data_IF_272487302168
#
_entry.id   IF_272487302168
#
_cell.length_a   1.000
_cell.length_b   1.000
_cell.length_c   1.000
_cell.angle_alpha   90.00
_cell.angle_beta   90.00
_cell.angle_gamma   90.00
#
_symmetry.space_group_name_H-M   'P 1'
#
loop_
_entity.id
_entity.type
_entity.pdbx_description
1 polymer ?
#
# COMPACT_ATOMS: atom_id res chain seq x y z
N UNK A 1 15.97 23.52 -11.15
CA UNK A 1 15.57 22.31 -12.44
C UNK A 1 15.85 20.93 -12.13
N UNK A 2 14.23 20.42 -12.12
CA UNK A 2 13.50 19.35 -11.74
C UNK A 2 13.18 18.19 -12.40
N UNK A 3 14.06 17.09 -12.04
CA UNK A 3 14.01 16.32 -12.74
C UNK A 3 13.38 15.02 -12.45
N UNK A 4 12.05 15.00 -13.50
CA UNK A 4 11.35 13.77 -13.98
C UNK A 4 11.87 12.36 -14.33
N UNK A 5 11.34 11.79 -13.43
CA UNK A 5 12.67 10.33 -14.07
C UNK A 5 11.36 9.55 -14.31
N UNK A 6 10.91 8.89 -15.90
CA UNK A 6 10.80 7.86 -16.13
C UNK A 6 11.71 6.63 -15.74
N UNK A 7 10.28 5.80 -15.33
CA UNK A 7 10.82 4.38 -15.07
C UNK A 7 11.96 3.99 -16.14
N UNK A 8 13.18 3.73 -15.64
CA UNK A 8 14.23 3.55 -16.68
C UNK A 8 14.73 1.87 -15.93
N UNK A 9 14.88 1.21 -17.46
CA UNK A 9 15.11 -0.28 -17.45
C UNK A 9 16.17 -0.34 -16.32
N UNK A 10 16.02 -0.86 -15.49
CA UNK A 10 17.15 -0.89 -13.93
C UNK A 10 16.86 -2.67 -13.95
N UNK A 11 17.30 -3.51 -14.51
CA UNK A 11 17.05 -4.62 -13.48
C UNK A 11 16.57 -5.18 -12.13
N UNK A 12 15.75 -4.48 -11.88
CA UNK A 12 15.35 -5.23 -10.13
C UNK A 12 15.00 -6.49 -10.61
N UNK A 13 15.69 -7.70 -10.05
CA UNK A 13 15.26 -9.06 -10.31
C UNK A 13 14.55 -8.89 -8.99
N UNK A 14 14.25 -10.44 -8.43
CA UNK A 14 14.01 -10.64 -7.44
C UNK A 14 15.06 -11.43 -6.53
N UNK A 15 15.99 -11.49 -7.30
CA UNK A 15 17.43 -12.34 -6.49
C UNK A 15 17.69 -10.49 -5.54
N UNK A 16 17.60 -9.54 -5.93
CA UNK A 16 17.61 -8.54 -4.82
C UNK A 16 17.16 -8.83 -3.72
N UNK A 17 15.79 -9.75 -3.60
CA UNK A 17 14.87 -9.51 -2.20
C UNK A 17 15.56 -10.49 -1.57
N UNK A 18 15.33 -10.49 -0.27
CA UNK A 18 15.67 -11.97 1.16
C UNK A 18 14.95 -12.80 0.52
N UNK A 19 15.77 -13.81 0.45
CA UNK A 19 15.21 -15.33 0.46
C UNK A 19 13.74 -15.80 1.25
N UNK A 20 13.74 -15.43 1.68
CA UNK A 20 12.53 -15.77 2.19
C UNK A 20 11.55 -15.18 1.79
N UNK A 21 11.69 -13.71 1.36
CA UNK A 21 10.62 -13.29 0.51
C UNK A 21 10.56 -13.79 -1.12
N UNK A 22 11.23 -14.03 -1.40
CA UNK A 22 11.47 -14.67 -2.70
C UNK A 22 10.15 -15.95 -2.71
N UNK A 23 11.01 -16.70 -1.85
CA UNK A 23 10.26 -17.99 -1.65
C UNK A 23 8.65 -17.73 -1.61
N UNK A 24 8.23 -16.64 -0.60
CA UNK A 24 6.74 -15.98 -0.16
C UNK A 24 6.14 -15.73 -1.72
N UNK A 25 6.99 -14.73 -2.15
CA UNK A 25 6.54 -13.99 -3.39
C UNK A 25 6.61 -15.48 -4.52
N UNK A 26 7.02 -16.62 -4.61
CA UNK A 26 6.69 -17.15 -5.42
C UNK A 26 5.02 -18.57 -5.22
N UNK A 27 5.32 -18.46 -3.73
CA UNK A 27 4.19 -18.99 -3.41
C UNK A 27 3.16 -18.21 -2.96
N UNK A 28 2.91 -16.85 -3.19
CA UNK A 28 1.81 -15.88 -3.12
C UNK A 28 1.77 -15.90 -4.88
N UNK A 29 2.10 -16.22 -5.91
CA UNK A 29 2.08 -15.83 -7.55
C UNK A 29 2.39 -15.09 -7.84
N UNK A 30 2.95 -14.45 -6.64
CA UNK A 30 3.54 -12.85 -7.27
C UNK A 30 5.37 -12.72 -7.72
N UNK A 31 5.65 -13.68 -8.34
CA UNK A 31 7.05 -13.88 -9.14
C UNK A 31 7.13 -13.07 -10.27
N UNK A 32 6.58 -12.93 -10.93
CA UNK A 32 6.41 -11.75 -11.97
C UNK A 32 5.72 -10.09 -11.71
N UNK A 33 7.22 -9.77 -11.30
CA UNK A 33 6.93 -8.23 -10.89
C UNK A 33 6.72 -7.46 -12.31
N UNK A 34 5.81 -6.87 -12.52
CA UNK A 34 6.01 -5.59 -13.33
C UNK A 34 7.35 -4.39 -13.11
N UNK A 35 7.65 -3.84 -14.51
CA UNK A 35 8.57 -2.88 -14.27
C UNK A 35 8.51 -1.80 -13.55
N UNK A 36 7.05 -1.31 -13.95
CA UNK A 36 6.72 -0.19 -12.27
C UNK A 36 6.88 -0.61 -11.01
N UNK A 37 6.39 -1.75 -10.65
CA UNK A 37 6.69 -2.37 -9.21
C UNK A 37 8.11 -2.78 -9.03
N UNK A 38 8.72 -3.24 -9.74
CA UNK A 38 10.57 -3.37 -9.67
C UNK A 38 10.82 -1.34 -9.17
N UNK A 39 10.63 -0.61 -10.13
CA UNK A 39 11.01 0.53 -9.62
C UNK A 39 10.29 1.37 -8.51
N UNK A 40 8.91 0.65 -8.06
CA UNK A 40 8.17 1.66 -6.50
C UNK A 40 9.34 1.16 -5.31
N UNK A 41 9.72 -0.55 -5.95
CA UNK A 41 10.23 -1.70 -4.44
C UNK A 41 11.90 -1.10 -4.21
N UNK A 42 12.33 -0.74 -5.68
CA UNK A 42 13.77 -0.34 -6.15
C UNK A 42 14.08 1.36 -4.91
N UNK A 43 13.00 1.99 -4.58
CA UNK A 43 13.26 3.45 -4.50
C UNK A 43 13.02 3.58 -2.85
N UNK A 44 11.73 2.92 -2.54
CA UNK A 44 11.56 2.18 -1.64
C UNK A 44 12.65 1.31 -0.24
N UNK A 45 13.49 0.27 -1.43
CA UNK A 45 14.55 0.21 -0.27
C UNK A 45 15.80 0.98 0.04
N UNK A 46 15.71 1.75 -1.17
CA UNK A 46 16.75 2.81 -1.01
C UNK A 46 16.07 3.91 -0.35
N UNK A 47 15.33 4.08 0.65
CA UNK A 47 14.85 5.25 1.19
C UNK A 47 14.69 6.53 0.93
N UNK A 48 14.64 6.42 -0.92
CA UNK A 48 14.07 7.72 -1.25
C UNK A 48 12.56 8.64 -1.30
N UNK A 49 12.70 10.00 -0.81
CA UNK A 49 11.32 10.28 -0.86
C UNK A 49 10.97 10.48 -2.09
N UNK A 50 9.62 9.91 -2.48
CA UNK A 50 9.22 9.74 -4.06
C UNK A 50 7.71 9.71 -3.85
N UNK A 51 7.34 10.61 -4.64
CA UNK A 51 5.56 10.75 -5.78
C UNK A 51 5.88 9.37 -6.40
N UNK A 52 4.99 8.23 -6.31
CA UNK A 52 4.77 7.87 -7.67
C UNK A 52 3.32 8.12 -7.91
N UNK A 53 3.31 8.68 -9.75
CA UNK A 53 2.40 8.47 -10.16
C UNK A 53 1.80 7.44 -11.20
N UNK A 54 0.36 7.09 -11.07
CA UNK A 54 0.24 5.99 -12.37
C UNK A 54 -1.38 5.59 -11.81
N UNK A 55 -1.57 5.01 -13.09
CA UNK A 55 -2.76 4.19 -13.22
C UNK A 55 -3.06 3.42 -11.83
N UNK A 56 -4.90 3.20 -11.36
CA UNK A 56 -5.20 2.25 -10.90
C UNK A 56 -5.04 0.72 -11.34
N UNK A 57 -5.04 -0.16 -10.38
CA UNK A 57 -4.29 -1.04 -11.15
C UNK A 57 -3.11 -1.51 -11.45
N UNK A 58 -1.89 -0.29 -11.68
CA UNK A 58 -0.68 -1.02 -11.59
C UNK A 58 0.46 -1.44 -10.37
N UNK A 59 -1.08 -1.75 -9.76
CA UNK A 59 0.45 -3.17 -8.70
C UNK A 59 0.76 -2.23 -7.13
N UNK A 60 0.33 -0.66 -7.04
CA UNK A 60 1.56 0.31 -6.02
C UNK A 60 1.30 -0.59 -4.92
N UNK A 61 -0.37 -1.17 -4.50
CA UNK A 61 0.02 -1.12 -3.06
C UNK A 61 0.40 -2.46 -2.87
N UNK A 62 0.75 -3.77 -3.87
CA UNK A 62 1.75 -4.28 -3.69
C UNK A 62 2.98 -4.16 -4.01
N UNK A 63 3.83 -3.04 -4.26
CA UNK A 63 4.73 -3.07 -4.40
C UNK A 63 5.55 -2.63 -3.44
N UNK A 64 4.56 -1.86 -2.71
CA UNK A 64 4.53 -0.98 -1.64
C UNK A 64 4.89 -1.92 -0.26
N UNK A 65 3.50 -2.68 -0.24
CA UNK A 65 3.95 -4.01 1.06
C UNK A 65 4.89 -4.62 1.11
N UNK A 66 5.44 -5.07 -0.88
CA UNK A 66 6.69 -6.11 -0.83
C UNK A 66 7.78 -5.32 -0.66
N UNK A 67 7.90 -3.74 -0.57
CA UNK A 67 9.17 -3.23 0.12
C UNK A 67 8.94 -3.17 1.73
N UNK A 68 8.22 -2.65 2.24
CA UNK A 68 7.79 -3.06 3.98
C UNK A 68 7.96 -4.30 3.83
N UNK A 69 8.12 -5.93 4.03
CA UNK A 69 8.09 -7.13 3.55
C UNK A 69 9.65 -7.38 3.80
N UNK A 70 10.23 -6.81 2.43
CA UNK A 70 11.65 -6.86 2.59
C UNK A 70 12.60 -6.35 3.66
N UNK A 71 12.16 -4.67 3.99
CA UNK A 71 13.04 -3.84 4.88
C UNK A 71 13.00 -4.33 6.21
N UNK A 72 11.68 -5.43 6.35
CA UNK A 72 11.44 -6.03 7.73
C UNK A 72 12.16 -7.36 7.75
N UNK A 73 12.14 -8.15 7.06
CA UNK A 73 12.87 -9.03 6.69
C UNK A 73 14.29 -8.88 7.07
N UNK A 74 15.19 -7.66 6.39
CA UNK A 74 16.35 -7.33 6.25
C UNK A 74 16.51 -7.17 7.28
N UNK A 75 16.14 -6.55 8.51
CA UNK A 75 15.89 -5.66 9.76
C UNK A 75 16.36 -7.12 11.01
N UNK A 76 16.05 -8.23 10.90
CA UNK A 76 16.03 -9.13 11.67
C UNK A 76 17.06 -8.70 13.35
N UNK A 77 15.32 -8.14 13.69
CA UNK A 77 15.49 -7.96 15.74
C UNK A 77 14.80 -9.26 16.27
N UNK A 78 15.62 -9.56 17.14
CA UNK A 78 15.71 -10.28 18.25
C UNK A 78 13.66 -10.26 18.27
N UNK A 79 13.12 -11.23 18.10
CA UNK A 79 11.63 -11.68 19.05
C UNK A 79 11.26 -10.99 19.96
N UNK A 80 11.40 -10.00 20.18
CA UNK A 80 10.99 -9.49 21.62
C UNK A 80 9.50 -8.88 21.75
N UNK A 81 8.72 -8.94 22.53
CA UNK A 81 7.45 -9.06 23.27
C UNK A 81 7.84 -7.21 23.52
N UNK A 82 6.05 -6.39 22.81
CA UNK A 82 6.41 -5.28 22.88
C UNK A 82 7.21 -4.04 22.08
N UNK A 83 6.78 -4.97 20.57
CA UNK A 83 7.72 -4.20 19.62
C UNK A 83 6.54 -2.83 18.69
N UNK A 84 7.44 -1.89 18.77
CA UNK A 84 6.81 -0.69 18.06
C UNK A 84 7.10 -1.05 16.21
N UNK A 85 5.92 -0.70 15.46
CA UNK A 85 5.78 -0.55 14.53
C UNK A 85 7.32 -0.06 13.65
N UNK A 86 7.77 -0.61 12.63
CA UNK A 86 8.89 -0.11 11.71
C UNK A 86 8.79 0.11 10.50
N UNK A 87 7.41 -0.04 10.33
CA UNK A 87 6.53 0.60 8.92
C UNK A 87 5.30 0.90 9.24
N UNK A 88 4.97 2.04 8.31
CA UNK A 88 3.50 2.50 8.31
C UNK A 88 3.05 2.94 6.68
N UNK A 89 2.28 2.05 7.21
CA UNK A 89 0.80 2.76 5.51
C UNK A 89 -0.21 2.97 5.67
N UNK A 90 -0.21 4.11 5.24
CA UNK A 90 -1.19 5.18 5.62
C UNK A 90 -2.37 4.93 4.69
N UNK A 91 -3.39 4.73 4.11
CA UNK A 91 -4.20 4.77 3.30
C UNK A 91 -5.94 5.52 3.86
N UNK A 92 -6.76 5.11 3.06
CA UNK A 92 -7.77 6.23 3.01
C UNK A 92 -8.76 5.24 3.02
N UNK A 93 -8.92 4.17 2.64
CA UNK A 93 -9.91 2.96 2.53
C UNK A 93 -9.34 2.00 3.89
N UNK A 94 -10.29 1.67 4.29
CA UNK A 94 -9.74 0.23 5.62
C UNK A 94 -9.61 -0.65 5.16
N UNK A 95 -10.11 -1.54 3.77
CA UNK A 95 -10.05 -2.20 3.24
C UNK A 95 -8.80 -1.94 2.47
N UNK A 96 -8.01 -1.38 2.06
CA UNK A 96 -6.49 -1.38 1.41
C UNK A 96 -6.09 -1.78 2.62
N UNK A 97 -5.95 -1.13 3.96
CA UNK A 97 -5.14 -1.64 5.10
C UNK A 97 -5.27 -3.08 5.16
N UNK A 98 -6.65 -3.50 5.54
CA UNK A 98 -6.92 -5.03 5.84
C UNK A 98 -5.93 -5.86 4.61
N UNK A 99 -6.02 -5.81 3.60
CA UNK A 99 -5.20 -6.26 2.36
C UNK A 99 -3.95 -6.24 2.44
N UNK A 100 -3.31 -4.99 2.05
CA UNK A 100 -2.31 -4.28 2.70
C UNK A 100 -1.71 -5.42 3.84
N UNK A 101 -1.94 -5.59 5.07
CA UNK A 101 -1.87 -6.11 6.33
C UNK A 101 -1.51 -7.82 6.54
N UNK A 102 -2.62 -8.57 5.65
CA UNK A 102 -2.52 -9.68 5.09
C UNK A 102 -1.62 -9.99 4.10
N UNK A 103 -1.56 -9.49 3.02
CA UNK A 103 -0.52 -9.60 2.07
C UNK A 103 1.17 -9.67 3.01
N UNK A 104 1.13 -8.83 4.02
CA UNK A 104 2.64 -8.63 4.60
C UNK A 104 3.07 -9.75 5.48
N UNK A 105 1.85 -10.77 5.91
CA UNK A 105 1.60 -11.64 6.87
C UNK A 105 2.01 -12.77 5.45
N UNK A 106 1.43 -12.40 4.75
CA UNK A 106 1.54 -14.14 3.66
C UNK A 106 3.03 -13.63 2.83
N UNK A 107 3.77 -12.51 3.04
CA UNK A 107 4.80 -12.33 2.30
C UNK A 107 6.13 -12.64 3.15
N UNK A 108 5.78 -12.43 4.83
CA UNK A 108 6.96 -12.60 5.60
C UNK A 108 6.84 -14.01 6.45
N UNK A 109 5.52 -14.87 6.02
CA UNK A 109 5.07 -16.24 6.32
C UNK A 109 6.88 -16.75 6.78
N UNK A 110 6.35 -17.37 8.35
CA UNK A 110 8.00 -18.25 8.34
C UNK A 110 8.91 -17.14 9.36
N UNK A 111 8.74 -15.81 9.19
CA UNK A 111 9.58 -14.95 10.04
C UNK A 111 9.28 -14.48 11.63
N UNK A 112 8.10 -14.95 11.55
CA UNK A 112 7.20 -14.38 12.95
C UNK A 112 7.36 -13.27 13.15
N UNK A 113 7.32 -12.07 12.31
CA UNK A 113 7.15 -10.54 11.70
C UNK A 113 5.38 -10.65 11.52
N UNK A 114 4.93 -9.41 12.32
CA UNK A 114 3.70 -9.33 12.26
C UNK A 114 2.66 -8.32 11.80
N UNK A 115 1.88 -7.91 11.48
CA UNK A 115 1.25 -6.38 10.79
C UNK A 115 -0.29 -6.76 11.71
N UNK A 116 -0.59 -5.36 11.33
CA UNK A 116 -1.53 -5.14 11.57
C UNK A 116 -2.63 -4.12 10.63
N UNK A 117 -3.89 -4.32 10.19
CA UNK A 117 -4.49 -3.47 9.61
C UNK A 117 -5.55 -3.32 10.37
N UNK A 118 -5.79 -1.51 10.64
CA UNK A 118 -6.43 -0.99 11.51
C UNK A 118 -7.99 -0.68 10.66
N UNK A 119 -8.82 -1.03 11.19
CA UNK A 119 -10.02 -1.02 10.55
C UNK A 119 -11.32 -0.11 11.03
N UNK A 120 -12.71 0.45 10.79
CA UNK A 120 -13.47 0.86 11.81
C UNK A 120 -14.28 -0.50 12.35
N UNK A 121 -14.39 -1.13 13.96
CA UNK A 121 -15.24 -1.96 14.59
C UNK A 121 -14.04 -2.68 15.18
N UNK A 122 -14.46 -2.85 16.69
CA UNK A 122 -13.74 -3.93 17.68
C UNK A 122 -13.47 -4.69 17.18
N UNK A 123 -12.45 -5.12 17.32
CA UNK A 123 -11.61 -6.54 16.84
C UNK A 123 -11.00 -6.87 17.89
N UNK A 124 -11.22 -7.24 18.95
CA UNK A 124 -10.75 -7.37 20.20
C UNK A 124 -9.57 -8.73 20.30
N UNK A 125 -9.19 -9.37 19.04
CA UNK A 125 -8.29 -10.36 18.39
C UNK A 125 -6.88 -9.35 18.58
N UNK A 126 -7.59 -8.27 17.72
CA UNK A 126 -6.23 -7.48 16.78
C UNK A 126 -5.80 -6.29 18.05
N UNK A 127 -6.38 -5.69 18.90
CA UNK A 127 -5.99 -4.55 20.02
C UNK A 127 -4.86 -5.57 20.55
N UNK A 128 -4.97 -7.14 21.26
CA UNK A 128 -4.14 -7.81 21.77
C UNK A 128 -2.50 -8.20 21.09
N UNK A 129 -2.76 -8.26 19.28
CA UNK A 129 -1.73 -8.14 18.74
C UNK A 129 -0.79 -6.87 18.71
N UNK A 130 -1.67 -5.50 18.51
CA UNK A 130 -0.89 -4.33 18.80
C UNK A 130 -0.15 -4.57 19.96
N UNK A 131 -0.59 -4.76 21.21
CA UNK A 131 -0.34 -4.70 22.40
C UNK A 131 1.02 -5.52 22.63
N UNK A 132 1.21 -6.92 21.86
CA UNK A 132 2.21 -7.92 22.16
C UNK A 132 3.28 -7.31 20.96
N UNK A 133 2.95 -6.34 20.15
CA UNK A 133 3.70 -5.96 19.33
C UNK A 133 3.69 -6.09 17.84
N UNK A 134 3.96 -5.59 16.67
CA UNK A 134 3.76 -5.63 15.88
C UNK A 134 5.15 -4.50 15.05
N UNK A 135 5.14 -5.33 13.70
CA UNK A 135 5.88 -4.96 12.86
C UNK A 135 6.22 -3.80 11.75
N UNK A 136 4.36 -4.13 11.24
CA UNK A 136 3.78 -3.35 9.94
C UNK A 136 2.40 -2.99 10.91
N UNK A 137 1.86 -1.23 10.43
CA UNK A 137 0.75 -1.08 10.84
C UNK A 137 0.32 -0.88 9.27
N UNK A 138 -1.28 -0.97 8.98
CA UNK A 138 -1.53 0.08 7.67
C UNK A 138 -2.98 -0.03 8.02
N UNK A 139 -3.34 1.69 7.98
CA UNK A 139 -4.95 1.72 8.22
C UNK A 139 -5.34 3.50 7.44
N UNK A 140 -6.19 3.54 7.77
CA UNK A 140 -7.22 4.91 7.54
C UNK A 140 -6.60 5.69 8.73
N UNK A 141 -6.03 7.33 8.40
CA UNK A 141 -5.43 8.34 8.93
C UNK A 141 -5.88 8.74 10.56
N UNK A 142 -7.39 8.57 10.42
CA UNK A 142 -8.13 8.39 11.86
C UNK A 142 -7.91 7.27 12.68
N UNK A 143 -8.00 6.52 12.02
CA UNK A 143 -8.11 5.29 13.28
C UNK A 143 -6.22 4.86 13.76
N UNK A 144 -5.34 4.95 12.64
CA UNK A 144 -3.92 4.89 13.22
C UNK A 144 -3.81 5.88 14.36
N UNK A 145 -4.49 7.27 14.12
CA UNK A 145 -4.32 8.57 15.20
C UNK A 145 -4.97 7.87 16.55
N UNK A 146 -5.99 7.68 16.20
CA UNK A 146 -7.05 7.45 17.49
C UNK A 146 -6.14 5.69 18.16
N UNK A 147 -5.36 4.78 17.06
CA UNK A 147 -4.91 3.76 17.82
C UNK A 147 -3.42 3.94 18.78
N UNK A 148 -2.64 5.12 18.03
CA UNK A 148 -1.64 5.72 19.07
C UNK A 148 -1.75 5.97 19.89
N UNK A 149 -3.35 7.20 19.97
CA UNK A 149 -3.01 7.50 21.27
C UNK A 149 -3.56 6.39 22.35
N UNK A 150 -4.33 5.37 21.92
CA UNK A 150 -4.60 4.82 22.82
C UNK A 150 -4.04 3.94 23.65
N UNK A 151 -3.14 3.53 22.64
CA UNK A 151 -2.54 1.99 22.95
C UNK A 151 -0.81 2.68 23.37
N UNK A 152 -0.54 3.83 23.45
CA UNK A 152 0.16 4.59 23.79
C UNK A 152 1.92 4.04 22.18
N UNK A 153 1.78 3.67 21.04
CA UNK A 153 2.31 3.20 20.10
C UNK A 153 3.03 4.17 19.77
N UNK A 154 4.15 4.25 20.04
CA UNK A 154 5.21 5.30 19.59
C UNK A 154 5.42 5.38 18.03
N UNK A 155 5.64 6.32 17.21
CA UNK A 155 6.00 6.38 16.01
C UNK A 155 7.87 6.50 15.94
N UNK A 156 8.60 6.08 17.25
CA UNK A 156 10.18 6.36 17.84
C UNK A 156 10.49 4.99 16.59
N UNK A 157 10.22 4.02 16.31
CA UNK A 157 10.49 2.81 15.49
C UNK A 157 10.24 3.44 14.33
N UNK A 158 9.52 4.19 14.28
CA UNK A 158 9.89 3.95 12.64
C UNK A 158 10.69 3.35 11.42
N UNK A 159 11.19 3.10 10.58
CA UNK A 159 12.46 3.20 9.82
C UNK A 159 11.14 3.68 8.34
N UNK A 160 10.06 3.13 8.43
CA UNK A 160 9.79 3.60 6.42
C UNK A 160 8.11 3.66 6.98
N UNK A 161 7.72 4.79 5.78
CA UNK A 161 6.22 5.25 5.82
C UNK A 161 6.02 4.96 4.03
N UNK A 162 4.44 4.95 4.03
CA UNK A 162 4.34 5.61 2.63
C UNK A 162 3.08 5.58 2.92
N UNK A 163 2.33 6.47 2.26
CA UNK A 163 0.88 7.05 1.60
C UNK A 163 0.50 6.66 0.45
N UNK A 164 -0.66 5.59 1.07
CA UNK A 164 -1.17 5.54 -0.19
C UNK A 164 -2.65 6.26 -0.74
N UNK A 165 -2.42 6.28 -2.17
CA UNK A 165 -3.10 7.33 -2.94
C UNK A 165 -3.23 8.22 -2.34
N UNK A 166 -2.34 9.27 -2.15
CA UNK A 166 -2.78 10.34 -1.67
C UNK A 166 -3.22 11.93 -2.47
N UNK A 167 -3.76 11.60 -3.26
CA UNK A 167 -4.54 12.18 -4.48
C UNK A 167 -5.87 12.32 -3.66
N UNK A 168 -6.30 11.06 -3.20
CA UNK A 168 -7.69 11.34 -2.55
C UNK A 168 -7.58 12.09 -1.20
N UNK A 169 -6.21 12.24 -0.39
CA UNK A 169 -6.27 13.08 1.08
C UNK A 169 -6.02 14.14 0.44
N UNK A 170 -5.85 14.30 -0.88
CA UNK A 170 -5.60 16.54 -1.78
C UNK A 170 -7.23 16.71 -1.82
N UNK A 171 -7.78 15.72 -2.19
CA UNK A 171 -9.07 16.48 -2.44
C UNK A 171 -9.79 16.59 -1.09
N UNK A 172 -9.67 16.58 0.15
CA UNK A 172 -10.46 16.33 1.45
C UNK A 172 -9.52 17.55 2.31
N UNK A 173 -9.70 19.26 2.00
CA UNK A 173 -8.73 19.99 2.82
C UNK A 173 -8.45 19.74 4.65
N UNK A 174 -9.57 18.97 5.29
CA UNK A 174 -9.39 18.68 6.30
C UNK A 174 -8.41 17.18 6.53
N UNK A 175 -8.59 16.51 5.78
CA UNK A 175 -7.86 15.59 6.00
C UNK A 175 -6.70 15.25 5.52
N UNK A 176 -6.25 16.51 4.51
CA UNK A 176 -5.09 16.67 4.30
C UNK A 176 -4.10 17.27 5.24
N UNK A 177 -4.69 18.58 6.16
CA UNK A 177 -3.86 18.80 7.03
C UNK A 177 -3.15 18.10 8.13
N UNK A 178 -4.55 17.32 8.70
CA UNK A 178 -3.69 15.98 9.25
C UNK A 178 -2.93 15.11 8.75
N UNK A 179 -3.08 14.86 7.47
CA UNK A 179 -2.13 13.96 6.57
C UNK A 179 -0.90 15.02 6.98
N UNK A 180 -0.46 16.17 6.48
CA UNK A 180 0.69 16.76 6.80
C UNK A 180 1.20 17.25 8.22
N UNK A 181 0.61 17.26 8.68
CA UNK A 181 0.90 17.14 10.42
C UNK A 181 1.69 15.83 10.50
N UNK A 182 1.04 14.50 10.53
CA UNK A 182 1.43 13.18 10.94
C UNK A 182 2.46 12.65 10.12
N UNK A 183 2.49 13.40 8.69
CA UNK A 183 3.90 13.32 7.81
C UNK A 183 5.23 14.16 8.77
N UNK A 184 5.31 15.38 8.69
CA UNK A 184 5.66 16.08 9.40
C UNK A 184 6.21 15.48 10.42
N UNK A 185 5.45 14.89 11.24
CA UNK A 185 6.06 13.92 12.80
C UNK A 185 7.08 12.94 12.12
N UNK A 186 6.53 12.24 11.46
CA UNK A 186 6.89 11.12 10.71
C UNK A 186 8.30 11.43 10.64
N UNK A 187 8.34 12.51 9.78
CA UNK A 187 9.67 12.75 9.45
C UNK A 187 11.05 13.46 10.44
N UNK A 188 10.50 13.96 11.48
CA UNK A 188 11.58 14.52 12.31
C UNK A 188 11.57 13.03 13.31
N UNK A 189 10.79 11.85 13.25
CA UNK A 189 11.22 10.99 13.91
C UNK A 189 12.04 9.86 13.81
N UNK A 190 11.76 9.61 11.82
CA UNK A 190 12.63 8.75 11.26
C UNK A 190 12.97 9.36 10.25
N UNK A 191 14.65 9.11 10.29
CA UNK A 191 15.47 9.03 9.06
C UNK A 191 15.06 8.54 7.90
N UNK A 192 13.59 8.16 8.03
CA UNK A 192 12.80 7.27 6.75
C UNK A 192 12.51 8.04 5.96
N UNK A 193 12.66 7.50 4.88
CA UNK A 193 11.72 7.85 3.66
C UNK A 193 10.41 7.96 3.52
N UNK A 194 9.86 8.42 3.12
CA UNK A 194 8.21 8.70 2.96
C UNK A 194 8.24 8.13 1.28
N UNK A 195 7.32 7.22 1.07
CA UNK A 195 6.59 7.20 -0.22
C UNK A 195 5.50 7.45 -0.52
N UNK A 196 4.73 8.46 -1.35
CA UNK A 196 3.15 9.09 -1.74
C UNK A 196 2.98 7.97 -3.12
N UNK A 197 1.89 7.41 -3.04
CA UNK A 197 1.46 7.42 -4.14
C UNK A 197 0.12 7.62 -4.73
N UNK A 198 -0.60 8.01 -5.86
CA UNK A 198 -1.59 9.00 -6.25
C UNK A 198 -2.17 8.04 -7.87
N UNK A 199 -3.57 7.82 -7.69
CA UNK A 199 -4.34 7.17 -8.58
C UNK A 199 -3.95 7.62 -10.26
N UNK A 200 -4.04 8.93 -10.24
CA UNK A 200 -4.08 9.92 -11.50
C UNK A 200 -3.22 10.82 -11.47
N UNK A 201 -2.57 11.31 -12.45
CA UNK A 201 -1.63 12.55 -12.78
C UNK A 201 -2.44 13.78 -12.32
N UNK A 202 -2.41 14.07 -11.00
CA UNK A 202 -3.05 15.69 -10.57
C UNK A 202 -2.19 16.53 -10.46
N UNK A 203 -1.66 17.57 -11.17
CA UNK A 203 -0.81 18.88 -10.94
C UNK A 203 -0.75 19.41 -9.58
N UNK A 204 -1.75 19.46 -9.11
CA UNK A 204 -1.94 19.98 -7.64
C UNK A 204 -1.78 19.37 -6.12
N UNK A 205 -1.80 18.11 -6.71
CA UNK A 205 -1.39 16.91 -5.36
C UNK A 205 -0.08 16.91 -5.80
N UNK A 206 0.92 17.02 -6.86
CA UNK A 206 2.13 17.16 -7.26
C UNK A 206 2.90 18.51 -6.55
N UNK A 207 2.14 19.51 -6.57
CA UNK A 207 2.66 20.81 -5.81
C UNK A 207 2.16 20.77 -4.27
N UNK A 208 1.48 20.24 -3.96
CA UNK A 208 1.03 20.13 -2.56
C UNK A 208 1.76 19.32 -2.05
N UNK A 209 2.21 17.81 -2.50
CA UNK A 209 3.64 17.39 -2.07
C UNK A 209 4.88 18.14 -2.20
N UNK A 210 5.24 18.41 -3.14
CA UNK A 210 6.51 19.48 -3.06
C UNK A 210 6.64 20.56 -2.22
N UNK A 211 5.50 20.97 -2.34
CA UNK A 211 5.70 21.95 -1.06
C UNK A 211 5.82 21.88 0.03
N UNK A 212 5.71 20.64 0.67
CA UNK A 212 5.78 19.70 1.80
C UNK A 212 6.92 19.28 2.10
N UNK A 213 7.33 18.40 1.19
CA UNK A 213 8.58 17.70 0.82
C UNK A 213 9.49 18.35 -0.14
N UNK A 214 10.25 20.11 -0.31
CA UNK A 214 10.69 20.19 -1.90
C UNK A 214 11.72 18.75 -2.21
N UNK A 215 12.60 17.82 -1.53
CA UNK A 215 13.50 16.78 -2.01
C UNK A 215 12.14 15.89 -2.45
N UNK A 216 10.99 15.60 -2.62
CA UNK A 216 10.41 14.51 -3.14
C UNK A 216 10.69 14.31 -4.95
N UNK A 217 11.80 12.85 -4.93
CA UNK A 217 11.34 12.90 -6.52
C UNK A 217 10.05 12.61 -7.36
N UNK A 218 9.62 12.79 -8.30
CA UNK A 218 8.46 12.16 -8.73
C UNK A 218 8.75 11.20 -10.20
N UNK A 219 8.41 9.70 -9.88
CA UNK A 219 8.10 9.07 -10.42
C UNK A 219 6.93 9.14 -11.54
N UNK A 220 7.15 8.75 -12.74
CA UNK A 220 5.68 8.39 -13.40
C UNK A 220 6.25 6.66 -13.64
N UNK A 221 4.84 6.20 -13.82
CA UNK A 221 5.04 4.69 -14.10
C UNK A 221 4.07 4.77 -15.49
N UNK A 222 4.94 3.89 -16.00
CA UNK A 222 4.52 4.16 -17.84
C UNK A 222 3.72 2.74 -17.85
N UNK A 223 3.44 2.09 -16.99
CA UNK A 223 2.54 1.06 -17.30
C UNK A 223 1.45 1.27 -18.57
N UNK A 224 1.53 -0.23 -19.39
CA UNK A 224 0.57 0.65 -20.93
C UNK A 224 -0.89 -0.07 -20.04
N UNK A 225 -1.39 0.99 -19.47
CA UNK A 225 -2.82 0.22 -19.20
C UNK A 225 -3.37 0.09 -21.02
N UNK A 226 -3.59 -1.22 -20.99
CA UNK A 226 -4.52 -1.84 -21.76
C UNK A 226 -5.94 -2.24 -21.60
N UNK A 227 -6.51 -0.97 -21.78
CA UNK A 227 -8.24 -1.00 -21.48
C UNK A 227 -8.46 -2.66 -21.90
N UNK A 228 -8.62 -3.31 -20.48
CA UNK A 228 -9.23 -4.78 -20.79
C UNK A 228 -10.29 -4.52 -21.58
N UNK A 229 -10.51 -5.57 -22.85
CA UNK A 229 -12.02 -5.87 -23.38
C UNK A 229 -12.49 -5.90 -23.01
N UNK A 230 -13.22 -4.97 -21.94
CA UNK A 230 -14.43 -5.56 -21.49
C UNK A 230 -15.75 -4.94 -22.40
N UNK A 231 -16.09 -5.80 -22.49
CA UNK A 231 -17.61 -6.18 -22.91
C UNK A 231 -18.78 -5.94 -22.01
N UNK A 232 -18.84 -3.99 -22.04
CA UNK A 232 -20.28 -3.58 -21.29
C UNK A 232 -21.65 -3.58 -21.88
N UNK A 233 -22.16 -5.20 -21.09
CA UNK A 233 -23.77 -5.16 -21.06
C UNK A 233 -24.73 -4.49 -19.93
N UNK A 234 -25.39 -3.46 -20.20
CA UNK A 234 -26.59 -2.88 -19.34
C UNK A 234 -27.89 -3.66 -19.67
N UNK A 235 -28.36 -4.16 -18.68
CA UNK A 235 -29.45 -5.31 -18.75
C UNK A 235 -30.47 -4.48 -17.40
N UNK A 236 -31.97 -3.94 -18.29
CA UNK A 236 -32.95 -3.61 -17.05
C UNK A 236 -33.64 -4.74 -16.72
N UNK A 237 -33.32 -4.96 -15.18
CA UNK A 237 -34.23 -5.72 -14.93
C UNK A 237 -35.02 -6.20 -13.86
N UNK A 238 -36.25 -5.84 -13.20
CA UNK A 238 -37.34 -5.82 -12.40
C UNK A 238 -36.63 -6.18 -11.23
N UNK A 239 -36.95 -5.69 -10.05
CA UNK A 239 -36.12 -5.88 -8.74
C UNK A 239 -36.33 -7.39 -8.46
N UNK A 240 -37.34 -7.19 -8.59
CA UNK A 240 -37.28 -9.57 -7.83
C UNK A 240 -37.33 -10.20 -9.04
N UNK A 241 -36.05 -9.71 -10.02
CA UNK A 241 -35.56 -10.94 -11.01
C UNK A 241 -34.34 -10.51 -10.65
N UNK A 242 -33.39 -9.54 -10.14
CA UNK A 242 -32.07 -9.13 -9.95
C UNK A 242 -31.49 -10.34 -10.11
N UNK A 243 -31.50 -11.29 -8.94
CA UNK A 243 -30.57 -12.40 -8.64
C UNK A 243 -30.67 -13.28 -9.51
N UNK A 244 -31.96 -13.68 -9.97
CA UNK A 244 -32.08 -14.63 -10.98
C UNK A 244 -31.09 -14.41 -12.30
N UNK A 245 -31.20 -12.92 -12.63
CA UNK A 245 -30.28 -12.89 -13.96
C UNK A 245 -29.06 -12.56 -13.79
N UNK A 246 -28.39 -12.14 -12.53
CA UNK A 246 -26.85 -12.33 -11.74
C UNK A 246 -26.68 -13.55 -12.10
N UNK A 247 -27.50 -14.66 -11.64
CA UNK A 247 -26.93 -16.22 -11.40
C UNK A 247 -27.01 -16.72 -13.07
N UNK A 248 -28.06 -16.37 -14.00
CA UNK A 248 -27.70 -16.75 -15.26
C UNK A 248 -26.66 -16.30 -15.92
N UNK A 249 -26.24 -14.86 -15.35
CA UNK A 249 -25.18 -14.39 -16.23
C UNK A 249 -23.99 -15.04 -15.65
N UNK A 250 -23.57 -15.36 -14.41
CA UNK A 250 -22.40 -15.92 -14.00
C UNK A 250 -22.24 -17.34 -15.01
N UNK A 251 -23.23 -17.97 -14.71
CA UNK A 251 -23.28 -19.31 -15.51
C UNK A 251 -22.88 -19.50 -17.06
N UNK A 252 -23.26 -18.08 -17.75
CA UNK A 252 -23.19 -18.07 -18.83
C UNK A 252 -21.75 -17.57 -19.46
N UNK A 253 -20.77 -17.30 -18.67
CA UNK A 253 -19.23 -16.83 -18.36
C UNK A 253 -18.61 -18.08 -18.85
N UNK A 254 -17.76 -17.88 -20.01
CA UNK A 254 -16.73 -19.19 -20.16
C UNK A 254 -15.49 -19.20 -19.28
N UNK A 255 -15.20 -20.74 -19.42
CA UNK A 255 -14.18 -20.67 -18.65
C UNK A 255 -12.84 -20.32 -18.67
N UNK A 256 -12.17 -19.23 -17.74
CA UNK A 256 -11.32 -18.07 -17.97
C UNK A 256 -11.77 -16.70 -18.09
N UNK A 257 -12.93 -16.77 -18.00
CA UNK A 257 -13.32 -15.25 -18.09
C UNK A 257 -13.79 -14.89 -16.52
N UNK A 258 -13.99 -13.15 -16.55
CA UNK A 258 -14.71 -12.84 -14.91
C UNK A 258 -15.53 -12.40 -15.54
N UNK A 259 -16.64 -11.82 -14.82
CA UNK A 259 -17.72 -11.23 -14.86
C UNK A 259 -17.65 -9.92 -13.16
N UNK A 260 -17.87 -8.77 -13.91
CA UNK A 260 -18.05 -7.92 -12.55
C UNK A 260 -19.54 -7.30 -12.83
N UNK A 261 -20.28 -7.22 -11.82
CA UNK A 261 -21.98 -7.28 -11.66
C UNK A 261 -21.37 -6.24 -10.91
N UNK A 262 -22.28 -4.66 -10.66
CA UNK A 262 -22.44 -3.60 -10.16
C UNK A 262 -23.94 -3.62 -9.80
#
# INVERSE_FOLDING_TARGET
MWTVSYAQNTSMTLDNLPEQLQKNLEAAGLADLTVDQCEIIRRFLAGERTLVSGHDGAGKLTALVIGFAAKALASRRSLETGRLPEGLLITNHPEDAIVAAALFERLTHGSGLKAAGVSIGRNVPRMREIETGIDFAAGPLDYLEAEFERSGLKLSALKTAAVYRVDEFAAKPALWRRLVDAATEMSKTARCGIIFTMGSRSTDTERLVRALFPSTNVVRLLGRWREPDILEAFRLVKRRGRLAEVMRLIKAVPDGERILVI
#
